data_IF_377522372430
#
_entry.id   IF_377522372430
#
_cell.length_a   1.000
_cell.length_b   1.000
_cell.length_c   1.000
_cell.angle_alpha   90.00
_cell.angle_beta   90.00
_cell.angle_gamma   90.00
#
_symmetry.space_group_name_H-M   'P 1'
#
loop_
_entity.id
_entity.type
_entity.pdbx_description
1 polymer ?
#
# COMPACT_ATOMS: atom_id res chain seq x y z
N UNK A 1 5.41 31.64 -18.45
CA UNK A 1 4.54 30.48 -18.38
C UNK A 1 4.84 28.81 -18.14
N UNK A 2 5.33 28.53 -16.57
CA UNK A 2 5.66 27.55 -16.21
C UNK A 2 5.40 27.12 -15.54
N UNK A 3 4.10 26.32 -14.87
CA UNK A 3 4.03 25.74 -13.14
C UNK A 3 2.91 24.86 -13.47
N UNK A 4 2.94 24.08 -14.76
CA UNK A 4 2.42 22.49 -15.22
C UNK A 4 3.55 21.51 -15.08
N UNK A 5 4.86 21.65 -15.02
CA UNK A 5 5.45 19.77 -15.18
C UNK A 5 5.83 19.53 -13.86
N UNK A 6 5.76 19.76 -12.97
CA UNK A 6 5.98 19.48 -11.57
C UNK A 6 4.69 18.14 -10.94
N UNK A 7 3.59 18.78 -11.50
CA UNK A 7 2.28 17.81 -10.99
C UNK A 7 2.38 16.47 -11.75
N UNK A 8 2.54 16.33 -13.09
CA UNK A 8 2.33 14.62 -13.82
C UNK A 8 3.31 13.71 -13.25
N UNK A 9 4.52 13.98 -12.71
CA UNK A 9 5.29 13.05 -12.16
C UNK A 9 5.32 12.77 -11.09
N UNK A 10 4.40 13.23 -9.67
CA UNK A 10 3.90 11.98 -8.92
C UNK A 10 2.63 11.35 -8.93
N UNK A 11 2.08 11.07 -9.99
CA UNK A 11 0.64 10.64 -10.33
C UNK A 11 1.19 8.86 -11.02
N UNK A 12 2.54 8.69 -11.21
CA UNK A 12 3.30 7.60 -11.33
C UNK A 12 3.95 6.63 -10.35
N UNK A 13 3.93 7.84 -9.58
CA UNK A 13 4.76 6.81 -8.16
C UNK A 13 3.10 6.81 -6.99
N UNK A 14 2.13 7.40 -7.02
CA UNK A 14 1.00 7.38 -6.49
C UNK A 14 0.58 6.04 -7.24
N UNK A 15 0.28 5.81 -8.09
CA UNK A 15 -0.49 4.63 -8.77
C UNK A 15 0.59 3.14 -8.46
N UNK A 16 1.61 3.45 -8.88
CA UNK A 16 2.30 2.21 -8.57
C UNK A 16 2.20 1.59 -6.73
N UNK A 17 1.94 2.54 -5.78
CA UNK A 17 1.54 2.71 -4.29
C UNK A 17 0.45 1.85 -3.67
N UNK A 18 -0.79 3.01 -4.55
CA UNK A 18 -2.22 2.05 -4.92
C UNK A 18 -1.95 0.93 -5.05
N UNK A 19 -1.35 0.30 -6.20
CA UNK A 19 -1.41 -1.08 -6.52
C UNK A 19 -0.70 -1.80 -5.51
N UNK A 20 0.41 -1.57 -4.84
CA UNK A 20 0.68 -2.36 -3.68
C UNK A 20 -0.39 -2.88 -2.97
N UNK A 21 -0.64 -1.75 -2.03
CA UNK A 21 -2.12 -1.79 -1.04
C UNK A 21 -3.19 -2.73 -1.22
N UNK A 22 -3.52 -2.73 -2.42
CA UNK A 22 -4.67 -3.68 -2.97
C UNK A 22 -4.29 -4.95 -3.38
N UNK A 23 -2.50 -4.89 -4.00
CA UNK A 23 -2.49 -6.11 -3.49
C UNK A 23 -2.18 -6.95 -2.65
N UNK A 24 -1.78 -6.71 -1.37
CA UNK A 24 -2.05 -6.92 -0.13
C UNK A 24 -3.34 -7.34 0.34
N UNK A 25 -3.91 -6.39 -0.27
CA UNK A 25 -5.87 -6.64 0.13
C UNK A 25 -6.39 -8.08 -0.60
N UNK A 26 -5.92 -8.15 -1.79
CA UNK A 26 -6.75 -9.39 -2.55
C UNK A 26 -5.69 -11.13 -2.03
N UNK A 27 -4.31 -10.65 -1.89
CA UNK A 27 -3.60 -11.70 -0.66
C UNK A 27 -4.23 -12.02 0.79
N UNK A 28 -4.42 -11.00 1.35
CA UNK A 28 -5.55 -11.53 2.33
C UNK A 28 -7.17 -11.56 2.49
N UNK A 29 -7.91 -11.23 1.00
CA UNK A 29 -9.24 -12.15 1.00
C UNK A 29 -9.13 -13.10 0.05
N UNK A 30 -8.12 -13.66 -0.31
CA UNK A 30 -7.66 -15.27 -0.97
C UNK A 30 -6.90 -16.07 0.19
N UNK A 31 -5.91 -15.43 1.32
CA UNK A 31 -5.93 -16.09 2.22
C UNK A 31 -7.11 -16.50 3.21
N UNK A 32 -8.10 -15.47 3.43
CA UNK A 32 -9.52 -16.00 4.43
C UNK A 32 -10.48 -16.70 3.78
N UNK A 33 -10.34 -16.27 2.34
CA UNK A 33 -11.24 -17.72 1.29
C UNK A 33 -10.84 -18.74 1.08
N UNK A 34 -9.38 -18.81 1.63
CA UNK A 34 -8.74 -20.62 1.74
C UNK A 34 -9.19 -21.54 3.11
N UNK A 35 -9.94 -22.83 2.81
CA UNK A 35 -10.12 -23.11 3.89
C UNK A 35 -8.82 -24.01 4.94
N UNK A 36 -7.42 -23.78 4.36
CA UNK A 36 -6.78 -24.36 5.19
C UNK A 36 -5.67 -23.44 5.72
N UNK A 37 -6.07 -21.99 5.73
CA UNK A 37 -5.28 -21.22 6.15
C UNK A 37 -5.61 -20.15 7.68
N UNK A 38 -4.78 -19.84 8.01
CA UNK A 38 -5.43 -19.68 10.07
C UNK A 38 -5.86 -18.28 9.46
N UNK A 39 -6.92 -17.38 9.47
CA UNK A 39 -7.47 -16.37 10.00
C UNK A 39 -6.41 -14.98 10.96
N UNK A 40 -5.90 -16.34 11.74
CA UNK A 40 -4.55 -15.16 12.53
C UNK A 40 -3.21 -14.71 11.63
N UNK A 41 -2.92 -16.02 11.04
CA UNK A 41 -2.05 -15.84 10.02
C UNK A 41 -2.27 -15.35 8.40
N UNK A 42 -3.74 -14.90 8.33
CA UNK A 42 -3.77 -14.08 6.77
C UNK A 42 -3.58 -12.82 7.59
N UNK A 43 -3.96 -12.31 8.79
CA UNK A 43 -4.28 -10.97 9.27
C UNK A 43 -2.67 -10.67 9.46
N UNK A 44 -1.75 -11.69 9.92
CA UNK A 44 -0.27 -11.68 10.35
C UNK A 44 0.34 -10.99 8.79
N UNK A 45 -0.08 -12.20 8.00
CA UNK A 45 0.74 -11.79 6.53
C UNK A 45 0.31 -10.43 5.78
N UNK A 46 -1.21 -9.73 6.03
CA UNK A 46 -1.81 -8.28 5.62
C UNK A 46 -1.34 -7.57 6.14
N UNK A 47 -1.26 -7.32 7.81
CA UNK A 47 -0.15 -6.21 8.19
C UNK A 47 1.22 -6.35 7.90
N UNK A 48 2.01 -7.33 7.43
CA UNK A 48 3.28 -7.89 6.77
C UNK A 48 3.37 -6.97 5.83
N UNK A 49 2.40 -7.28 4.51
CA UNK A 49 2.21 -6.64 3.01
C UNK A 49 2.69 -5.15 3.42
N UNK A 50 0.82 -4.62 4.46
CA UNK A 50 0.96 -3.13 4.49
C UNK A 50 2.08 -2.48 5.02
N UNK A 51 2.97 -2.94 6.13
CA UNK A 51 3.82 -2.80 6.17
C UNK A 51 5.12 -2.62 5.46
N UNK A 52 5.51 -3.66 4.66
CA UNK A 52 6.63 -3.59 3.39
C UNK A 52 5.98 -2.72 2.36
N UNK A 53 5.10 -2.48 1.99
CA UNK A 53 4.32 -1.67 1.34
C UNK A 53 4.41 -0.19 1.42
N UNK A 54 4.58 -0.23 3.04
CA UNK A 54 4.92 1.42 3.40
C UNK A 54 6.27 1.84 2.89
N UNK A 55 6.81 0.84 3.54
CA UNK A 55 8.92 1.15 3.82
C UNK A 55 9.09 0.96 2.12
N UNK A 56 8.48 0.85 1.30
CA UNK A 56 9.00 0.59 -0.07
C UNK A 56 8.47 2.58 -0.48
N UNK A 57 7.42 3.09 0.13
CA UNK A 57 6.99 4.03 0.15
C UNK A 57 7.85 5.43 0.56
N UNK A 58 7.91 4.35 1.29
CA UNK A 58 8.63 5.86 2.45
C UNK A 58 10.27 6.06 1.96
N UNK A 59 11.13 4.61 1.32
CA UNK A 59 12.33 4.74 0.66
C UNK A 59 12.20 5.80 -0.85
N UNK A 60 11.20 6.33 -1.12
CA UNK A 60 11.11 7.65 -2.01
C UNK A 60 11.11 9.03 -1.53
N UNK A 61 12.49 9.35 -2.04
CA UNK A 61 12.81 10.85 -1.63
C UNK A 61 12.10 12.09 -2.01
N UNK A 62 10.41 11.56 -2.25
CA UNK A 62 9.51 12.59 -2.48
C UNK A 62 8.32 12.70 -1.04
N UNK A 63 8.76 13.69 -0.71
CA UNK A 63 8.13 14.01 0.44
C UNK A 63 6.70 13.93 0.76
N UNK A 64 6.11 14.47 -0.97
CA UNK A 64 5.16 14.34 -0.82
C UNK A 64 4.82 12.88 -1.24
N UNK A 65 4.86 12.02 -1.16
CA UNK A 65 4.62 10.41 -1.25
C UNK A 65 4.97 9.81 -0.32
N UNK A 66 5.26 10.37 0.96
CA UNK A 66 5.63 9.69 2.31
C UNK A 66 4.64 10.03 3.15
N UNK A 67 3.57 10.70 3.27
CA UNK A 67 2.14 11.08 3.43
C UNK A 67 1.03 10.68 3.31
N UNK A 68 1.05 10.18 2.00
CA UNK A 68 0.08 9.54 0.82
C UNK A 68 0.70 8.00 1.49
N UNK A 69 1.34 7.18 1.54
CA UNK A 69 1.88 6.20 2.25
C UNK A 69 1.89 5.86 3.51
N UNK A 70 1.80 7.20 4.36
CA UNK A 70 1.35 6.90 5.83
C UNK A 70 -0.36 6.86 6.05
N UNK A 71 -0.82 7.11 4.56
CA UNK A 71 -2.33 7.11 4.82
C UNK A 71 -2.95 6.02 3.95
N UNK A 72 -2.21 5.66 3.14
CA UNK A 72 -2.66 4.12 2.61
C UNK A 72 -2.49 2.86 3.71
N UNK A 73 -1.18 3.03 4.35
CA UNK A 73 -0.93 2.05 5.12
C UNK A 73 -2.10 1.77 6.03
N UNK A 74 -2.83 2.97 6.80
CA UNK A 74 -3.67 3.23 7.70
C UNK A 74 -5.00 2.73 7.45
N UNK A 75 -5.29 3.03 5.49
CA UNK A 75 -6.58 2.19 5.01
C UNK A 75 -6.03 0.87 4.89
N UNK A 76 -5.09 0.14 4.24
CA UNK A 76 -4.43 -1.04 4.59
C UNK A 76 -4.95 -1.84 5.91
N UNK A 77 -4.08 -1.40 6.72
CA UNK A 77 -4.23 -1.75 8.41
C UNK A 77 -6.09 -1.95 8.86
N UNK A 78 -6.77 -0.99 8.08
CA UNK A 78 -8.28 -1.03 8.84
C UNK A 78 -9.43 -1.93 8.34
N UNK A 79 -8.64 -2.42 6.80
CA UNK A 79 -9.41 -3.22 6.27
C UNK A 79 -9.33 -5.00 6.33
N UNK A 80 -8.85 -5.58 7.47
CA UNK A 80 -8.54 -6.44 8.26
C UNK A 80 -9.57 -7.17 8.79
#
# INVERSE_FOLDING_TARGET
>A
MVKISALVHLALASVALAVTFTDCQNQFDACRSSSGSSKAGCVADHATCCADAFDTCNTSDDPGTVANCAVQEAHCQSQK
#
